data_IF_065773530091
#
_entry.id   IF_065773530091
#
_cell.length_a   1.000
_cell.length_b   1.000
_cell.length_c   1.000
_cell.angle_alpha   90.00
_cell.angle_beta   90.00
_cell.angle_gamma   90.00
#
_symmetry.space_group_name_H-M   'P 1'
#
loop_
_entity.id
_entity.type
_entity.pdbx_description
1 polymer ?
#
# COMPACT_ATOMS: atom_id res chain seq x y z
N UNK A 1 -22.79 28.05 -7.35
CA UNK A 1 -23.05 27.12 -7.14
C UNK A 1 -22.01 26.30 -8.05
N UNK A 2 -20.67 26.60 -7.46
CA UNK A 2 -19.53 25.94 -8.15
C UNK A 2 -18.79 25.20 -7.62
N UNK A 3 -18.85 23.47 -7.79
CA UNK A 3 -17.97 22.77 -7.01
C UNK A 3 -16.93 22.93 -7.34
N UNK A 4 -15.73 23.36 -6.30
CA UNK A 4 -14.40 23.32 -6.51
C UNK A 4 -14.13 21.34 -6.80
N UNK A 5 -13.64 21.52 -7.96
CA UNK A 5 -13.37 20.20 -8.44
C UNK A 5 -11.78 19.87 -7.54
N UNK A 6 -12.22 19.46 -6.03
CA UNK A 6 -10.57 19.11 -5.56
C UNK A 6 -10.11 17.19 -6.35
N UNK A 7 -9.57 18.04 -7.58
CA UNK A 7 -8.92 16.78 -8.14
C UNK A 7 -8.34 15.84 -7.06
N UNK A 8 -8.43 14.82 -6.64
CA UNK A 8 -8.03 13.84 -6.21
C UNK A 8 -6.52 14.08 -5.73
N UNK A 9 -5.85 14.20 -4.36
CA UNK A 9 -4.07 14.47 -4.62
C UNK A 9 -3.92 13.23 -4.78
N UNK A 10 -2.42 13.45 -5.78
CA UNK A 10 -2.12 12.06 -5.64
C UNK A 10 -1.74 11.24 -4.63
N UNK A 11 -1.45 10.00 -4.71
CA UNK A 11 -0.77 9.07 -3.70
C UNK A 11 0.12 9.37 -2.91
N UNK A 12 0.55 9.46 -1.91
CA UNK A 12 1.43 10.02 -0.94
C UNK A 12 2.48 9.10 -0.85
N UNK A 13 3.32 8.90 -2.24
CA UNK A 13 4.73 7.38 -2.06
C UNK A 13 5.30 7.36 -1.32
N UNK A 14 5.60 8.72 -0.51
CA UNK A 14 6.58 7.93 0.57
C UNK A 14 6.07 8.22 1.62
N UNK A 15 5.01 8.34 2.67
CA UNK A 15 4.30 7.79 3.35
C UNK A 15 4.00 6.25 3.06
N UNK A 16 3.49 5.55 1.64
CA UNK A 16 3.59 4.33 1.62
C UNK A 16 4.75 3.62 1.88
N UNK A 17 5.92 4.16 1.22
CA UNK A 17 7.41 3.11 1.59
C UNK A 17 7.28 2.87 2.94
N UNK A 18 6.84 4.47 4.10
CA UNK A 18 7.07 4.07 5.41
C UNK A 18 6.09 3.28 5.87
N UNK A 19 5.25 3.07 5.24
CA UNK A 19 4.35 2.20 5.95
C UNK A 19 4.63 0.51 5.39
N UNK A 20 5.11 0.49 4.16
CA UNK A 20 6.13 -0.79 3.84
C UNK A 20 7.14 -1.27 3.97
N UNK A 21 7.62 -0.19 4.79
CA UNK A 21 9.01 -0.40 5.44
C UNK A 21 8.72 -0.98 6.96
N UNK A 22 7.94 -0.69 7.55
CA UNK A 22 7.49 -1.50 8.39
C UNK A 22 6.87 -2.66 8.22
N UNK A 23 6.73 -2.83 7.59
CA UNK A 23 5.87 -4.40 6.92
C UNK A 23 7.29 -5.52 6.76
N UNK A 24 8.67 -4.52 5.97
CA UNK A 24 9.75 -5.62 5.54
C UNK A 24 9.94 -5.69 7.22
N UNK A 25 10.13 -4.88 7.91
CA UNK A 25 11.19 -4.87 8.91
C UNK A 25 10.56 -6.08 10.25
N UNK A 26 8.98 -5.85 9.96
CA UNK A 26 8.58 -7.27 10.80
C UNK A 26 8.61 -8.36 10.34
N UNK A 27 8.92 -8.43 8.67
CA UNK A 27 9.24 -9.52 7.91
C UNK A 27 10.90 -10.43 8.14
N UNK A 28 11.50 -9.38 8.82
CA UNK A 28 12.81 -9.44 8.55
C UNK A 28 13.95 -9.13 7.35
N UNK A 29 12.99 -8.52 6.90
CA UNK A 29 13.76 -7.80 5.26
C UNK A 29 14.94 -6.73 5.26
N UNK A 30 15.59 -6.84 6.77
CA UNK A 30 16.55 -6.04 7.17
C UNK A 30 17.33 -5.25 5.86
N UNK A 31 17.24 -6.09 4.33
CA UNK A 31 18.24 -6.10 3.47
C UNK A 31 16.95 -5.08 2.02
N UNK A 32 15.64 -5.25 2.44
CA UNK A 32 14.58 -4.64 1.60
C UNK A 32 14.98 -3.26 1.35
N UNK A 33 15.29 -2.37 0.65
CA UNK A 33 15.20 -0.84 0.11
C UNK A 33 14.25 -0.30 -0.31
N UNK A 34 14.04 0.77 -0.04
CA UNK A 34 12.89 1.81 -0.56
C UNK A 34 13.01 2.18 -1.96
N UNK A 35 13.35 2.04 -2.60
CA UNK A 35 13.29 1.93 -4.18
C UNK A 35 12.64 0.30 -4.24
N UNK A 36 12.89 -0.64 -3.73
CA UNK A 36 12.01 -2.23 -4.21
C UNK A 36 10.43 -1.77 -3.67
N UNK A 37 10.41 -1.32 -2.49
CA UNK A 37 9.67 -1.20 -1.95
C UNK A 37 8.51 0.02 -2.66
N UNK A 38 8.86 0.86 -3.07
CA UNK A 38 8.12 1.30 -4.16
C UNK A 38 8.35 1.09 -5.50
N UNK A 39 8.58 0.10 -6.01
CA UNK A 39 8.53 -0.31 -7.32
C UNK A 39 7.55 -1.56 -7.38
N UNK A 40 7.34 -1.87 -5.91
CA UNK A 40 5.92 -3.20 -5.36
C UNK A 40 4.63 -2.12 -5.26
N UNK A 41 4.65 -0.85 -5.11
CA UNK A 41 3.86 -0.40 -4.87
C UNK A 41 2.99 1.10 -6.00
N UNK A 42 4.42 1.20 -6.20
CA UNK A 42 3.66 2.09 -7.90
C UNK A 42 3.20 0.96 -9.19
N UNK A 43 3.98 -0.60 -9.20
CA UNK A 43 2.77 -1.20 -9.99
C UNK A 43 1.84 -2.14 -9.27
N UNK A 44 1.43 -1.58 -8.61
CA UNK A 44 -0.19 -2.16 -7.84
C UNK A 44 -1.20 -0.85 -8.37
N UNK A 45 -0.71 0.54 -8.13
CA UNK A 45 -1.49 1.73 -8.12
C UNK A 45 -1.42 1.73 -9.54
N UNK A 46 -0.57 1.94 -10.30
CA UNK A 46 -0.20 2.76 -11.87
C UNK A 46 0.17 1.47 -12.69
N UNK A 47 0.49 0.08 -12.26
CA UNK A 47 0.94 -0.86 -13.02
C UNK A 47 -0.66 -1.71 -13.93
N UNK A 48 0.03 -2.78 -14.16
CA UNK A 48 -0.88 -3.85 -14.48
C UNK A 48 -2.32 -3.61 -13.59
N UNK A 49 -2.56 -3.60 -12.34
CA UNK A 49 -3.69 -3.43 -11.46
C UNK A 49 -4.26 -2.23 -11.43
N UNK A 50 -3.39 -1.08 -11.86
CA UNK A 50 -4.13 0.41 -11.99
C UNK A 50 -5.05 0.58 -10.74
N UNK A 51 -4.69 0.13 -9.61
CA UNK A 51 -5.32 0.14 -8.08
C UNK A 51 -5.94 1.91 -7.95
N UNK A 52 -5.00 2.68 -8.29
CA UNK A 52 -5.41 3.82 -8.27
C UNK A 52 -6.58 4.30 -9.11
N UNK A 53 -6.37 4.25 -10.72
CA UNK A 53 -7.91 4.20 -11.34
C UNK A 53 -9.07 4.08 -10.62
N UNK A 54 -8.83 2.50 -10.61
CA UNK A 54 -10.14 1.86 -10.23
C UNK A 54 -10.50 2.26 -8.55
N UNK A 55 -9.77 3.19 -7.46
CA UNK A 55 -10.56 3.70 -6.35
C UNK A 55 -11.39 5.26 -6.93
N UNK A 56 -10.57 5.73 -8.19
CA UNK A 56 -11.16 6.83 -8.57
C UNK A 56 -12.30 6.68 -9.18
N UNK A 57 -12.29 5.64 -9.98
CA UNK A 57 -13.65 5.56 -10.37
C UNK A 57 -14.84 4.85 -9.69
N UNK A 58 -14.59 4.48 -8.02
CA UNK A 58 -15.31 4.08 -7.07
C UNK A 58 -15.51 2.67 -7.10
N UNK A 59 -14.60 1.73 -8.24
CA UNK A 59 -14.41 0.43 -8.25
C UNK A 59 -14.07 -0.25 -7.00
N UNK A 60 -13.26 0.55 -6.43
CA UNK A 60 -13.12 -0.17 -4.89
C UNK A 60 -12.71 1.43 -4.10
N UNK A 61 -13.42 0.74 -3.02
CA UNK A 61 -13.15 1.57 -1.49
C UNK A 61 -12.39 2.14 -0.98
N UNK A 62 -11.70 2.88 -0.08
CA UNK A 62 -10.13 3.54 0.08
C UNK A 62 -9.78 2.20 0.64
N UNK A 63 -10.84 0.95 2.18
CA UNK A 63 -10.18 -0.22 2.32
C UNK A 63 -9.89 -0.89 1.41
N UNK A 64 -10.30 -1.13 0.62
CA UNK A 64 -10.25 -2.21 -0.28
C UNK A 64 -9.18 -1.55 -1.30
N UNK A 65 -8.88 -0.42 -1.38
CA UNK A 65 -7.47 -0.26 -1.97
C UNK A 65 -6.39 -0.37 -1.18
N UNK A 66 -6.73 0.16 -0.10
CA UNK A 66 -5.33 -0.01 1.34
C UNK A 66 -4.98 -1.83 1.42
N UNK A 67 -6.30 -2.26 1.30
CA UNK A 67 -5.62 -3.96 1.41
C UNK A 67 -5.02 -4.23 0.33
N UNK A 68 -5.32 -3.83 -0.95
CA UNK A 68 -5.07 -4.43 -2.17
C UNK A 68 -3.46 -4.42 -2.26
N UNK A 69 -2.81 -3.39 -1.88
CA UNK A 69 -1.32 -2.81 -1.56
C UNK A 69 -0.38 -3.54 -0.45
N UNK A 70 -1.58 -3.64 0.37
CA UNK A 70 -1.14 -4.24 1.75
C UNK A 70 -1.02 -5.84 1.40
N UNK A 71 -1.51 -6.80 0.84
CA UNK A 71 -1.64 -8.29 0.39
C UNK A 71 -0.20 -8.03 -0.69
N UNK A 72 -0.39 -7.45 -1.66
CA UNK A 72 0.46 -7.59 -2.49
C UNK A 72 2.54 -7.46 -2.01
N UNK A 73 2.51 -6.42 -1.28
CA UNK A 73 3.22 -6.37 -0.32
C UNK A 73 3.69 -7.40 0.73
N UNK A 74 2.78 -7.75 1.04
CA UNK A 74 3.12 -9.06 2.11
C UNK A 74 3.35 -10.51 1.18
N UNK A 75 2.46 -10.28 0.04
CA UNK A 75 3.20 -11.69 -0.73
C UNK A 75 4.38 -11.29 -1.43
N UNK A 76 4.85 -10.36 -1.75
CA UNK A 76 6.36 -9.94 -1.97
C UNK A 76 7.25 -10.52 -1.30
N UNK A 77 7.07 -9.63 0.33
CA UNK A 77 7.74 -9.80 1.36
C UNK A 77 8.11 -11.50 1.76
N UNK A 78 6.88 -11.73 1.27
CA UNK A 78 6.63 -13.06 1.79
C UNK A 78 7.90 -14.14 1.16
N UNK A 79 7.69 -14.03 -0.26
CA UNK A 79 8.66 -14.40 -1.61
C UNK A 79 10.44 -13.67 -1.08
N UNK A 80 10.34 -12.56 -0.91
CA UNK A 80 11.58 -12.11 -1.06
C UNK A 80 12.57 -12.53 0.42
N UNK A 81 11.30 -12.31 1.38
CA UNK A 81 12.53 -13.07 2.98
C UNK A 81 12.65 -14.76 2.91
N UNK A 82 11.79 -15.20 1.83
CA UNK A 82 11.95 -16.95 2.32
C UNK A 82 10.94 -17.20 3.30
N UNK A 83 10.30 -16.23 3.78
CA UNK A 83 8.87 -16.82 4.78
C UNK A 83 8.00 -18.17 3.97
N UNK A 84 7.28 -19.34 4.87
CA UNK A 84 6.39 -19.93 4.18
C UNK A 84 4.84 -19.10 5.05
N UNK A 85 4.11 -19.23 4.17
CA UNK A 85 2.59 -18.66 4.28
C UNK A 85 2.55 -19.20 5.59
N UNK A 86 2.77 -20.29 6.19
CA UNK A 86 2.20 -20.89 7.31
C UNK A 86 2.89 -20.03 8.68
N UNK A 87 3.46 -19.14 8.48
CA UNK A 87 3.73 -17.85 9.13
C UNK A 87 3.32 -16.42 9.14
N UNK A 88 2.64 -16.15 8.62
CA UNK A 88 1.77 -14.98 7.79
C UNK A 88 2.83 -13.67 9.10
N UNK A 89 2.99 -12.31 8.51
CA UNK A 89 3.56 -11.30 8.95
C UNK A 89 1.92 -10.73 9.77
N UNK A 90 2.56 -10.60 10.96
CA UNK A 90 1.76 -9.99 11.52
C UNK A 90 1.83 -8.55 11.47
N UNK A 91 0.34 -8.00 10.82
CA UNK A 91 0.60 -6.78 10.62
C UNK A 91 0.10 -5.57 11.45
N UNK A 92 -0.19 -6.10 12.79
CA UNK A 92 -0.49 -5.29 14.35
C UNK A 92 -2.08 -4.55 13.19
N UNK A 93 -3.00 -5.56 12.90
CA UNK A 93 -4.02 -5.05 12.23
C UNK A 93 -5.01 -3.76 12.65
N UNK A 94 -5.82 -3.38 11.82
CA UNK A 94 -6.54 -2.02 11.78
C UNK A 94 -5.93 -0.94 11.40
N UNK A 95 -4.90 -0.81 12.25
CA UNK A 95 -3.86 0.44 12.58
C UNK A 95 -3.20 0.32 11.20
N UNK A 96 -2.51 -0.21 10.56
CA UNK A 96 -1.58 -0.02 9.24
C UNK A 96 -2.62 0.35 7.62
N UNK A 97 -4.05 -0.35 7.97
CA UNK A 97 -5.16 0.13 6.96
C UNK A 97 -5.13 1.44 6.77
N UNK A 98 -5.28 2.09 8.11
CA UNK A 98 -5.86 3.25 8.30
C UNK A 98 -4.40 4.35 7.85
N UNK A 99 -3.27 3.92 8.00
CA UNK A 99 -1.79 4.79 7.66
C UNK A 99 -2.05 4.39 6.44
N UNK A 100 -2.37 3.55 5.47
CA UNK A 100 -2.21 3.35 4.00
C UNK A 100 -3.15 4.30 3.34
N UNK A 101 -4.78 4.64 4.01
CA UNK A 101 -5.46 4.50 3.67
C UNK A 101 -5.55 6.77 3.69
N UNK A 102 -5.25 6.86 4.73
CA UNK A 102 -4.33 8.95 4.59
C UNK A 102 -3.22 8.79 3.44
N UNK A 103 -2.51 7.77 3.52
CA UNK A 103 -1.31 8.49 2.46
C UNK A 103 -1.35 7.91 1.25
N UNK A 104 -2.85 7.31 1.04
CA UNK A 104 -3.27 6.99 -0.69
C UNK A 104 -4.47 8.73 -0.59
N UNK A 105 -5.24 9.15 0.16
CA UNK A 105 -6.48 9.72 -0.08
C UNK A 105 -6.56 10.61 0.86
N UNK A 106 -5.30 11.33 1.76
CA UNK A 106 -5.40 12.09 2.82
C UNK A 106 -5.63 12.03 4.20
N UNK A 107 -5.66 12.63 5.11
CA UNK A 107 -6.47 12.61 6.43
C UNK A 107 -7.47 13.26 6.00
N UNK A 108 -8.81 12.37 6.36
CA UNK A 108 -9.87 13.21 6.20
C UNK A 108 -10.20 12.74 7.69
#
# INVERSE_FOLDING_TARGET
MGTHGDAPATPDMVALVGCAHRMAEQAGGADVTDDELYQVIDRVLFGEKDGWACALEGLLTRTETANLILAHLESWLMDRTGRSWDSPISLGGGSLVTQVERALFGAR
#
